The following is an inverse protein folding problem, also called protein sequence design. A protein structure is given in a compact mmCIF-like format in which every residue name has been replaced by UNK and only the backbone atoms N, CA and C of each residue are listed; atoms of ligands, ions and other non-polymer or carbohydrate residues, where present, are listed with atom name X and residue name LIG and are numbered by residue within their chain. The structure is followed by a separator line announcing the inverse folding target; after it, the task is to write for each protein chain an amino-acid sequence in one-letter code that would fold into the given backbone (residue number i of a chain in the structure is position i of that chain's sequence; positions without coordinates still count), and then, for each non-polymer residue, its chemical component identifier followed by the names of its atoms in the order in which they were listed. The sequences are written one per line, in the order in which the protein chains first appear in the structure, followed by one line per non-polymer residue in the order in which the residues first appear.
data_IF_364722548216
#
_entry.id   IF_364722548216
#
_cell.length_a   1.000
_cell.length_b   1.000
_cell.length_c   1.000
_cell.angle_alpha   90.00
_cell.angle_beta   90.00
_cell.angle_gamma   90.00
#
_symmetry.space_group_name_H-M   'P 1'
#
loop_
_entity.id
_entity.type
_entity.pdbx_description
1 polymer ?
#
# COMPACT_ATOMS: atom_id res chain seq x y z
N UNK A 1 -13.24 -9.69 2.54
CA UNK A 1 -12.60 -8.55 3.07
C UNK A 1 -13.66 -7.75 3.51
N UNK A 2 -13.35 -6.59 4.69
CA UNK A 2 -14.27 -5.59 4.10
C UNK A 2 -13.35 -4.71 3.41
N UNK A 3 -14.18 -3.36 2.94
CA UNK A 3 -13.36 -2.58 2.01
C UNK A 3 -12.53 -1.51 2.73
N UNK A 4 -12.55 -1.25 4.02
CA UNK A 4 -11.83 -0.64 4.62
C UNK A 4 -10.39 -1.36 5.13
N UNK A 5 -10.11 -2.66 4.63
CA UNK A 5 -8.79 -3.76 4.58
C UNK A 5 -7.74 -3.11 4.07
N UNK A 6 -8.39 -2.72 2.80
CA UNK A 6 -7.67 -2.39 1.75
C UNK A 6 -7.01 -1.05 2.12
N UNK A 7 -6.89 -0.08 3.04
CA UNK A 7 -6.86 1.31 2.75
C UNK A 7 -6.04 1.40 4.68
N UNK A 8 -5.36 0.03 5.15
CA UNK A 8 -4.51 0.07 6.55
C UNK A 8 -3.09 0.67 5.99
N UNK A 9 -2.71 0.30 4.83
CA UNK A 9 -1.50 1.14 4.48
C UNK A 9 -1.81 2.46 4.94
N UNK A 10 -1.84 2.62 4.14
CA UNK A 10 -2.48 4.65 3.82
C UNK A 10 -2.72 5.03 5.00
N UNK A 11 -3.62 4.71 6.14
CA UNK A 11 -4.30 5.39 7.26
C UNK A 11 -2.45 4.81 8.24
N UNK A 12 -1.76 3.98 8.58
CA UNK A 12 -0.84 3.66 8.88
C UNK A 12 0.18 4.64 9.05
N UNK A 13 0.76 4.80 7.65
CA UNK A 13 1.01 6.09 6.72
C UNK A 13 0.82 7.21 6.82
N UNK A 14 0.10 7.46 6.97
CA UNK A 14 -1.15 8.87 6.99
C UNK A 14 -0.47 9.71 8.50
N UNK A 15 -1.14 8.83 9.30
CA UNK A 15 -0.62 9.24 10.44
C UNK A 15 1.17 10.11 10.77
N UNK A 16 2.02 9.34 10.63
CA UNK A 16 3.35 9.51 11.15
C UNK A 16 3.50 10.75 10.27
N UNK A 17 3.43 10.25 8.64
CA UNK A 17 3.74 12.07 8.13
C UNK A 17 2.60 12.97 8.44
N UNK A 18 1.88 13.03 8.53
CA UNK A 18 0.53 13.67 8.75
C UNK A 18 1.04 14.85 10.47
N UNK A 19 1.66 13.85 11.26
CA UNK A 19 2.28 14.54 12.23
C UNK A 19 3.46 15.69 12.19
N UNK A 20 4.44 15.03 11.12
CA UNK A 20 5.53 15.59 10.94
C UNK A 20 5.11 17.00 9.53
N UNK A 21 4.12 16.64 9.55
CA UNK A 21 3.30 18.22 8.13
C UNK A 21 2.88 18.77 9.45
N UNK A 22 2.47 18.51 10.52
CA UNK A 22 1.97 19.42 11.27
C UNK A 22 3.04 20.66 11.75
N UNK A 23 4.59 19.62 12.77
CA UNK A 23 4.99 19.81 13.22
C UNK A 23 5.98 21.21 12.66
N UNK A 24 6.45 21.51 11.59
CA UNK A 24 6.87 21.86 10.39
C UNK A 24 8.36 21.48 10.50
N UNK A 25 8.70 20.23 10.95
CA UNK A 25 9.90 19.99 11.77
C UNK A 25 10.53 18.84 10.29
N UNK A 26 10.90 19.81 9.37
CA UNK A 26 11.50 19.05 7.83
C UNK A 26 10.66 18.60 6.75
N UNK A 27 11.50 18.65 5.95
CA UNK A 27 10.57 18.81 4.02
C UNK A 27 10.00 17.10 3.76
N UNK A 28 9.06 16.90 4.16
CA UNK A 28 8.79 15.43 3.20
C UNK A 28 9.27 15.59 1.81
N UNK A 29 9.44 14.47 1.59
CA UNK A 29 10.10 14.48 0.64
C UNK A 29 8.42 13.85 -0.68
N UNK A 30 8.97 14.45 -1.62
CA UNK A 30 7.82 14.30 -2.73
C UNK A 30 7.56 12.67 -2.82
N UNK A 31 7.98 11.60 -2.46
CA UNK A 31 8.17 10.37 -3.06
C UNK A 31 7.13 9.97 -1.99
N UNK A 32 7.19 10.46 -0.86
CA UNK A 32 6.25 10.14 0.30
C UNK A 32 5.11 10.40 0.00
N UNK A 33 4.43 11.65 -0.49
CA UNK A 33 3.37 11.56 -0.95
C UNK A 33 2.56 11.13 -1.99
N UNK A 34 3.63 10.75 -3.20
CA UNK A 34 3.36 9.91 -4.40
C UNK A 34 2.94 8.33 -3.86
N UNK A 35 3.92 8.21 -3.07
CA UNK A 35 3.53 6.80 -2.10
C UNK A 35 2.14 6.40 -1.16
N UNK A 36 2.05 7.84 -0.86
CA UNK A 36 0.44 7.88 0.08
C UNK A 36 -0.78 7.93 -1.18
N UNK A 37 -0.85 8.55 -2.16
CA UNK A 37 -1.49 8.04 -3.24
C UNK A 37 -1.58 6.86 -4.18
N UNK A 38 -0.51 6.52 -3.97
CA UNK A 38 -0.24 5.18 -4.59
C UNK A 38 -1.25 3.89 -3.42
N UNK A 39 -0.92 4.17 -2.00
CA UNK A 39 -2.02 3.25 -1.09
C UNK A 39 -3.83 3.66 -1.17
N UNK A 40 -3.85 5.43 -1.55
CA UNK A 40 -4.94 5.58 -1.90
C UNK A 40 -6.10 4.87 -2.76
N UNK A 41 -5.16 5.14 -4.09
CA UNK A 41 -5.41 4.17 -5.32
C UNK A 41 -5.73 3.19 -5.24
N UNK A 42 -4.50 2.62 -4.81
CA UNK A 42 -5.02 0.70 -4.57
C UNK A 42 -6.08 0.75 -3.29
N UNK A 43 -5.98 1.11 -2.64
CA UNK A 43 -7.77 1.30 -1.69
C UNK A 43 -8.88 1.14 -2.47
N UNK A 44 -8.56 2.16 -3.31
CA UNK A 44 -9.94 2.45 -3.91
C UNK A 44 -10.15 1.29 -5.11
N UNK A 45 -9.35 1.14 -5.62
CA UNK A 45 -9.48 -0.10 -6.96
C UNK A 45 -9.65 -1.70 -6.23
N UNK A 46 -9.22 -2.10 -5.11
CA UNK A 46 -9.23 -2.93 -4.50
C UNK A 46 -10.92 -3.18 -3.51
N UNK A 47 -11.28 -1.84 -3.75
CA UNK A 47 -13.01 -1.60 -2.83
C UNK A 47 -13.77 -2.28 -4.44
N UNK A 48 -13.46 -1.70 -5.17
CA UNK A 48 -14.10 -1.97 -6.66
C UNK A 48 -13.79 -3.50 -7.21
N UNK A 49 -13.01 -4.01 -6.87
CA UNK A 49 -12.56 -5.59 -7.17
C UNK A 49 -12.09 -5.91 -8.06
N UNK A 50 -11.46 -4.47 -8.30
CA UNK A 50 -10.19 -4.32 -9.56
C UNK A 50 -8.96 -4.90 -8.83
N UNK A 51 -8.12 -6.31 -9.25
CA UNK A 51 -6.93 -6.78 -8.87
C UNK A 51 -5.47 -6.04 -8.85
N UNK A 52 -5.82 -4.69 -9.93
CA UNK A 52 -5.33 -4.18 -10.22
C UNK A 52 -4.62 -2.90 -8.92
N UNK A 53 -5.41 -3.21 -8.29
CA UNK A 53 -5.17 -1.84 -6.85
C UNK A 53 -4.23 -2.80 -6.32
N UNK A 54 -4.26 -3.51 -5.87
CA UNK A 54 -2.81 -4.52 -5.35
C UNK A 54 -1.57 -4.02 -6.28
N UNK A 55 -1.62 -4.13 -7.55
CA UNK A 55 0.26 -3.78 -7.61
C UNK A 55 0.09 -2.59 -7.63
N UNK A 56 -0.78 -1.33 -7.66
CA UNK A 56 -0.40 -0.09 -7.39
C UNK A 56 0.14 -0.20 -5.62
N UNK A 57 -0.46 -1.35 -4.77
CA UNK A 57 0.01 -0.20 -3.10
C UNK A 57 1.08 -1.56 -3.14
N UNK A 58 1.82 -2.37 -3.93
CA UNK A 58 2.88 -3.27 -3.97
C UNK A 58 4.04 -1.98 -4.67
N UNK A 59 3.39 -1.18 -5.40
CA UNK A 59 4.99 -0.15 -6.01
C UNK A 59 5.16 0.51 -4.19
N UNK A 60 4.99 1.25 -4.07
CA UNK A 60 5.33 2.02 -2.80
C UNK A 60 5.63 1.26 -1.58
N UNK A 61 5.35 -0.30 -1.57
CA UNK A 61 6.16 -1.12 -0.41
C UNK A 61 7.47 -1.74 -1.57
N UNK A 62 7.42 -1.74 -2.79
CA UNK A 62 9.32 -2.40 -3.32
C UNK A 62 9.74 -0.89 -2.86
N UNK A 63 9.69 -0.16 -2.92
CA UNK A 63 10.02 1.66 -3.05
C UNK A 63 10.26 1.57 -1.60
N UNK A 64 9.68 1.19 -0.55
CA UNK A 64 10.18 1.27 1.12
C UNK A 64 10.94 0.15 1.41
N UNK A 65 11.20 -1.07 0.60
CA UNK A 65 12.07 -2.31 0.60
C UNK A 65 13.47 -2.11 0.04
N UNK A 66 13.39 -1.35 -1.21
CA UNK A 66 14.81 -0.41 -1.79
C UNK A 66 15.41 0.17 -0.85
N UNK A 67 14.41 1.29 -0.37
CA UNK A 67 15.09 2.32 0.24
C UNK A 67 15.36 2.09 1.75
N UNK A 68 14.82 1.04 2.90
CA UNK A 68 15.51 -0.05 3.42
C UNK A 68 17.22 -0.67 2.94
N UNK A 69 17.32 -0.58 2.09
CA UNK A 69 18.70 -1.58 1.73
C UNK A 69 19.61 -0.34 1.65
N UNK A 70 19.50 1.11 1.31
CA UNK A 70 20.85 2.34 1.35
C UNK A 70 20.67 2.50 2.97
N UNK A 71 21.86 2.98 3.38
CA UNK A 71 21.82 3.91 4.53
C UNK A 71 21.19 5.58 4.23
N UNK A 72 20.39 5.29 4.92
CA UNK A 72 19.43 6.85 5.12
C UNK A 72 19.50 7.24 6.04
N UNK A 73 20.32 7.17 6.76
CA UNK A 73 20.88 7.57 8.18
C UNK A 73 19.58 7.61 9.49
N UNK A 74 18.66 6.35 8.97
CA UNK A 74 17.43 6.71 10.00
C UNK A 74 18.05 5.55 11.06
N UNK A 75 17.65 5.29 12.45
CA UNK A 75 17.77 4.54 13.11
C UNK A 75 17.37 3.06 12.78
N UNK A 76 15.80 3.40 12.23
CA UNK A 76 15.36 2.06 11.75
C UNK A 76 15.25 2.02 10.68
N UNK A 77 15.40 0.27 10.03
CA UNK A 77 15.41 -0.21 8.64
C UNK A 77 14.08 0.08 8.25
N UNK A 78 13.71 0.53 7.20
CA UNK A 78 12.42 0.58 6.58
C UNK A 78 12.04 -0.99 5.86
N UNK A 79 12.78 -1.86 5.72
CA UNK A 79 12.89 -2.67 5.19
C UNK A 79 11.79 -3.89 5.61
N UNK A 80 11.65 -4.38 6.67
CA UNK A 80 10.71 -4.78 7.00
C UNK A 80 9.47 -4.55 7.13
N UNK A 81 9.10 -3.02 7.30
CA UNK A 81 7.78 -2.50 7.22
C UNK A 81 7.29 -3.11 5.76
N UNK A 82 8.34 -2.53 4.50
CA UNK A 82 8.05 -2.43 3.59
C UNK A 82 7.98 -3.97 2.51
N UNK A 83 8.24 -4.96 3.41
CA UNK A 83 8.08 -6.39 3.26
C UNK A 83 6.71 -6.62 3.84
N UNK A 84 6.26 -6.29 4.95
CA UNK A 84 5.04 -6.10 5.82
C UNK A 84 4.06 -5.75 4.74
N UNK A 85 4.40 -4.92 4.53
CA UNK A 85 3.29 -4.13 3.29
C UNK A 85 3.22 -4.77 2.01
N UNK A 86 4.14 -4.95 1.54
CA UNK A 86 4.56 -5.88 0.13
C UNK A 86 3.65 -7.33 0.14
N UNK A 87 4.00 -8.07 1.21
CA UNK A 87 2.69 -9.06 1.55
C UNK A 87 1.38 -8.61 1.65
N UNK A 88 1.30 -7.98 2.22
CA UNK A 88 -0.49 -7.70 2.70
C UNK A 88 -0.89 -7.11 1.04
N UNK A 89 -0.07 -6.49 0.09
CA UNK A 89 -1.20 -5.97 -0.93
C UNK A 89 -0.98 -7.53 -2.27
N UNK A 90 0.01 -8.18 -1.63
CA UNK A 90 -0.18 -9.66 -2.42
C UNK A 90 -1.76 -10.23 -2.36
N UNK A 91 -1.51 -10.62 -0.76
CA UNK A 91 -2.85 -11.61 -0.26
C UNK A 91 -4.03 -10.71 -0.91
N UNK A 92 -4.25 -9.00 -1.19
CA UNK A 92 -5.22 -8.45 -1.42
C UNK A 92 -5.33 -8.58 -2.45
N UNK A 93 -4.33 -8.68 -3.19
CA UNK A 93 -4.55 -8.80 -4.59
C UNK A 93 -5.34 -9.99 -5.13
N UNK A 94 -4.24 -11.25 -4.83
CA UNK A 94 -4.58 -12.32 -5.14
C UNK A 94 -6.29 -12.75 -4.75
N UNK A 95 -6.67 -12.14 -3.27
CA UNK A 95 -8.17 -12.72 -2.78
C UNK A 95 -9.30 -12.13 -3.48
N UNK A 96 -8.79 -10.96 -4.26
CA UNK A 96 -9.81 -10.21 -4.99
C UNK A 96 -9.62 -10.97 -6.62
N UNK A 97 -8.58 -11.37 -6.91
CA UNK A 97 -8.71 -12.18 -8.28
C UNK A 97 -9.19 -13.39 -8.59
N UNK A 98 -8.66 -14.38 -7.25
CA UNK A 98 -10.04 -15.60 -7.10
C UNK A 98 -11.61 -15.41 -6.90
N UNK A 99 -11.40 -14.26 -6.06
CA UNK A 99 -12.81 -13.92 -5.97
C UNK A 99 -14.05 -13.50 -7.47
N UNK A 100 -13.30 -12.94 -8.35
CA UNK A 100 -13.00 -12.23 -9.71
C UNK A 100 -13.55 -13.16 -10.26
N UNK A 101 -12.94 -14.43 -10.58
CA UNK A 101 -12.60 -15.68 -11.32
C UNK A 101 -13.84 -16.49 -10.69
N UNK A 102 -14.51 -16.67 -9.56
CA UNK A 102 -15.51 -17.48 -8.81
C UNK A 102 -16.79 -16.84 -9.47
N UNK A 103 -16.60 -15.27 -9.36
CA UNK A 103 -17.82 -14.84 -10.02
C UNK A 103 -17.97 -15.29 -11.21
N UNK A 104 -17.22 -14.73 -11.99
CA UNK A 104 -16.94 -15.13 -13.60
C UNK A 104 -17.76 -17.19 -13.79
N UNK A 105 -17.00 -17.67 -13.73
CA UNK A 105 -17.37 -18.45 -13.63
C UNK A 105 -18.86 -19.71 -13.40
N UNK A 106 -19.87 -18.44 -12.01
CA UNK A 106 -21.05 -18.95 -11.92
C UNK A 106 -21.74 -17.60 -13.13
N UNK A 107 -21.57 -17.26 -13.32
CA UNK A 107 -22.00 -16.30 -14.70
C UNK A 107 -22.42 -16.31 -15.77
N UNK A 108 -21.50 -17.39 -16.41
CA UNK A 108 -21.15 -18.25 -17.63
C UNK A 108 -21.56 -20.01 -17.19
N UNK A 109 -22.77 -20.01 -16.32
CA UNK A 109 -23.48 -21.15 -16.04
C UNK A 109 -24.99 -20.96 -16.12
#
# INVERSE_FOLDING_TARGET
MKKIVFYIPLIVFTVPYGLIALDNVGHISPVVIIGLLLFLSAGVFLSKDKFWGGLLGALPAIYLIYMGTKDTGQIINEMPIGIIVLIFYVICGSFIFYRSKKLKNQLDL
#
